data_IF_697374437801
#
_entry.id   IF_697374437801
#
_cell.length_a   1.000
_cell.length_b   1.000
_cell.length_c   1.000
_cell.angle_alpha   90.00
_cell.angle_beta   90.00
_cell.angle_gamma   90.00
#
_symmetry.space_group_name_H-M   'P 1'
#
loop_
_entity.id
_entity.type
_entity.pdbx_description
1 polymer ?
#
# COMPACT_ATOMS: atom_id res chain seq x y z
N UNK A 1 20.82 24.00 7.89
CA UNK A 1 19.77 25.13 7.29
C UNK A 1 19.14 24.28 5.93
N UNK A 2 17.77 23.79 5.49
CA UNK A 2 17.02 23.17 4.49
C UNK A 2 17.82 23.61 3.37
N UNK A 3 17.52 24.82 2.93
CA UNK A 3 18.16 25.61 1.65
C UNK A 3 19.07 25.05 1.40
N UNK A 4 20.31 24.62 1.76
CA UNK A 4 21.19 23.66 1.83
C UNK A 4 21.48 22.29 1.31
N UNK A 5 20.57 21.66 1.83
CA UNK A 5 20.63 20.35 2.20
C UNK A 5 19.48 20.04 0.40
N UNK A 6 18.97 21.06 0.06
CA UNK A 6 17.85 20.73 -1.41
C UNK A 6 18.75 21.30 -2.20
N UNK A 7 19.77 22.06 -2.23
CA UNK A 7 20.76 22.43 -2.93
C UNK A 7 20.45 23.70 -4.00
N UNK A 8 19.02 24.70 -2.92
CA UNK A 8 18.20 25.51 -3.21
C UNK A 8 18.99 26.97 -2.45
N UNK A 9 19.24 28.14 -3.54
CA UNK A 9 19.67 29.22 -3.31
C UNK A 9 18.42 29.98 -2.20
N UNK A 10 19.19 30.57 -1.43
CA UNK A 10 18.27 31.58 -0.16
C UNK A 10 19.10 33.23 -0.71
N UNK A 11 18.00 33.75 -1.28
CA UNK A 11 18.76 35.34 -0.40
C UNK A 11 17.30 36.03 0.19
N UNK A 12 17.97 37.12 1.01
CA UNK A 12 16.99 38.06 1.75
C UNK A 12 17.00 39.80 0.97
N UNK A 13 15.32 40.00 1.14
CA UNK A 13 15.84 41.61 0.54
C UNK A 13 15.05 42.48 1.39
N UNK A 14 16.37 43.39 1.51
CA UNK A 14 15.43 44.25 2.63
C UNK A 14 14.25 45.18 1.90
N UNK A 15 13.35 45.19 2.14
CA UNK A 15 12.72 45.85 1.39
C UNK A 15 12.69 47.98 1.51
N UNK A 16 12.81 48.20 3.20
CA UNK A 16 13.25 49.51 3.14
C UNK A 16 14.39 50.17 2.16
N UNK A 17 15.85 49.48 2.24
CA UNK A 17 16.76 50.25 1.30
C UNK A 17 17.39 49.25 0.33
N UNK A 18 16.42 48.15 -0.07
CA UNK A 18 17.06 47.40 -1.27
C UNK A 18 17.87 46.44 -0.86
N UNK A 19 18.61 46.33 0.25
CA UNK A 19 19.40 45.63 1.02
C UNK A 19 19.73 44.30 0.40
N UNK A 20 20.19 43.09 -0.25
CA UNK A 20 20.30 41.77 -0.68
C UNK A 20 21.04 41.41 0.19
N UNK A 21 20.75 40.19 0.95
CA UNK A 21 21.85 39.18 1.46
C UNK A 21 21.31 37.96 0.41
N UNK A 22 22.60 37.20 0.33
CA UNK A 22 22.57 36.07 -0.50
C UNK A 22 22.85 34.94 0.96
N UNK A 23 22.74 34.26 1.74
CA UNK A 23 22.53 33.21 2.63
C UNK A 23 22.96 32.08 2.14
N UNK A 24 22.74 31.68 0.49
CA UNK A 24 23.26 30.07 0.38
C UNK A 24 23.17 30.38 -1.24
N UNK A 25 24.24 30.29 -2.02
CA UNK A 25 23.87 29.52 -3.37
C UNK A 25 23.42 28.77 -3.59
N UNK A 26 22.56 28.29 -5.14
CA UNK A 26 21.94 26.82 -5.44
C UNK A 26 23.12 26.46 -5.91
N UNK A 27 23.25 24.78 -5.50
CA UNK A 27 24.33 23.81 -5.49
C UNK A 27 23.36 22.56 -5.98
N UNK A 28 24.06 21.65 -6.93
CA UNK A 28 23.53 20.80 -7.71
C UNK A 28 22.81 19.90 -6.06
N UNK A 29 21.81 19.29 -6.45
CA UNK A 29 20.42 18.41 -5.46
C UNK A 29 21.34 17.10 -5.66
N UNK A 30 21.79 16.54 -4.74
CA UNK A 30 22.25 14.74 -4.80
C UNK A 30 21.34 14.26 -3.72
N UNK A 31 20.08 13.75 -3.88
CA UNK A 31 19.64 13.12 -2.71
C UNK A 31 20.22 11.92 -2.48
N UNK A 32 19.94 11.28 -1.37
CA UNK A 32 20.69 10.26 -0.30
C UNK A 32 19.61 8.95 -0.92
N UNK A 33 19.88 7.86 -1.93
CA UNK A 33 19.73 7.23 -2.43
C UNK A 33 19.80 5.80 -1.54
N UNK A 34 18.15 5.42 -1.06
CA UNK A 34 18.35 4.58 -0.12
C UNK A 34 17.69 3.51 -1.19
N UNK A 35 18.62 2.37 -1.06
CA UNK A 35 18.61 1.08 -2.14
C UNK A 35 17.19 0.00 -1.26
N UNK A 36 17.43 0.17 -0.54
CA UNK A 36 16.22 -0.67 0.38
C UNK A 36 14.58 -0.48 0.35
N UNK A 37 14.46 0.94 -0.02
CA UNK A 37 13.45 1.86 0.02
C UNK A 37 12.84 1.92 -1.12
N UNK A 38 13.32 2.03 -2.05
CA UNK A 38 13.50 1.99 -3.94
C UNK A 38 12.91 0.52 -4.15
N UNK A 39 14.14 -0.92 -3.48
CA UNK A 39 13.70 -2.45 -3.52
C UNK A 39 12.46 -2.38 -3.09
N UNK A 40 11.71 -1.77 -1.82
CA UNK A 40 10.62 -2.54 -1.56
C UNK A 40 9.57 -2.02 -2.06
N UNK A 41 9.61 -0.41 -2.64
CA UNK A 41 8.27 0.24 -2.95
C UNK A 41 8.70 -0.59 -4.67
N UNK A 42 9.40 -0.74 -5.29
CA UNK A 42 9.34 -1.80 -6.62
C UNK A 42 8.67 -3.25 -6.70
N UNK A 43 9.08 -3.44 -5.33
CA UNK A 43 8.39 -5.15 -5.07
C UNK A 43 7.04 -4.74 -4.84
N UNK A 44 6.46 -3.74 -4.61
CA UNK A 44 5.08 -3.65 -3.99
C UNK A 44 4.77 -3.18 -5.78
N UNK A 45 4.80 -2.54 -6.24
CA UNK A 45 4.28 -2.16 -7.64
C UNK A 45 4.50 -3.32 -8.56
N UNK A 46 5.30 -4.06 -8.34
CA UNK A 46 5.51 -4.97 -9.23
C UNK A 46 4.70 -6.64 -8.93
N UNK A 47 4.28 -6.42 -7.64
CA UNK A 47 3.00 -7.34 -6.88
C UNK A 47 1.73 -7.10 -7.25
N UNK A 48 1.61 -5.85 -7.79
CA UNK A 48 0.03 -5.41 -8.07
C UNK A 48 -0.55 -6.01 -9.10
N UNK A 49 -1.67 -6.36 -9.41
CA UNK A 49 -2.28 -6.73 -10.03
C UNK A 49 -2.79 -5.42 -10.46
N UNK A 50 -2.82 -5.17 -11.99
CA UNK A 50 -3.30 -3.70 -12.56
C UNK A 50 -2.86 -2.45 -12.21
N UNK A 51 -3.27 -1.28 -12.54
CA UNK A 51 -3.19 -0.24 -11.94
C UNK A 51 -4.68 0.73 -11.07
N UNK A 52 -5.67 0.03 -10.26
CA UNK A 52 -6.56 0.90 -9.58
C UNK A 52 -6.11 1.98 -8.68
N UNK A 53 -5.32 2.51 -8.27
CA UNK A 53 -5.30 3.85 -7.70
C UNK A 53 -5.31 5.21 -8.78
N UNK A 54 -6.35 5.66 -8.92
CA UNK A 54 -6.24 7.18 -9.28
C UNK A 54 -5.26 7.90 -8.60
N UNK A 55 -4.53 8.83 -9.46
CA UNK A 55 -3.69 9.99 -8.25
C UNK A 55 -4.45 10.76 -7.59
N UNK A 56 -3.72 11.26 -6.51
CA UNK A 56 -3.93 11.98 -5.54
C UNK A 56 -4.82 11.14 -4.25
N UNK A 57 -5.60 9.62 -4.65
CA UNK A 57 -5.64 9.10 -3.65
C UNK A 57 -5.17 8.94 -2.11
N UNK A 58 -5.37 9.20 -0.92
CA UNK A 58 -4.96 9.30 0.17
C UNK A 58 -4.80 7.63 0.62
N UNK A 59 -4.20 7.26 1.39
CA UNK A 59 -3.23 5.79 2.07
C UNK A 59 -4.51 4.91 2.24
N UNK A 60 -5.69 6.04 2.89
CA UNK A 60 -7.43 4.71 3.33
C UNK A 60 -8.00 4.50 2.31
N UNK A 61 -7.79 4.28 1.11
CA UNK A 61 -8.47 4.31 -0.17
C UNK A 61 -7.71 3.43 -0.96
N UNK A 62 -6.11 3.70 -0.94
CA UNK A 62 -5.23 2.80 -2.05
C UNK A 62 -5.72 1.34 -1.74
N UNK A 63 -5.41 1.05 -3.11
CA UNK A 63 -5.35 -0.89 -3.58
C UNK A 63 -4.18 -0.93 -3.62
N UNK A 64 -3.59 -1.76 -2.74
CA UNK A 64 -2.14 -2.32 -2.33
C UNK A 64 -2.31 -3.57 -2.88
N UNK A 65 -1.25 -3.99 -3.25
CA UNK A 65 -0.94 -5.55 -3.22
C UNK A 65 -1.20 -6.46 -2.18
N UNK A 66 -0.96 -5.92 -0.76
CA UNK A 66 -1.56 -6.36 0.34
C UNK A 66 -2.97 -6.34 0.62
N UNK A 67 -3.76 -5.72 -0.10
CA UNK A 67 -5.15 -5.36 -0.23
C UNK A 67 -5.60 -6.52 -1.08
N UNK A 68 -5.44 -6.28 -2.18
CA UNK A 68 -5.47 -7.13 -3.40
C UNK A 68 -5.43 -8.85 -3.22
N UNK A 69 -3.95 -9.17 -2.55
CA UNK A 69 -4.29 -10.65 -1.56
C UNK A 69 -5.23 -10.68 -0.35
N UNK A 70 -6.00 -9.80 0.19
CA UNK A 70 -6.54 -10.16 1.39
C UNK A 70 -8.25 -10.05 0.58
N UNK A 71 -8.24 -9.25 -0.45
CA UNK A 71 -9.82 -9.55 -1.29
C UNK A 71 -9.66 -11.22 -1.63
N UNK A 72 -8.90 -11.64 -2.37
CA UNK A 72 -9.03 -12.60 -3.14
C UNK A 72 -8.82 -14.09 -2.02
N UNK A 73 -8.33 -13.45 -0.97
CA UNK A 73 -8.62 -14.95 0.29
C UNK A 73 -9.95 -14.52 0.55
N UNK A 74 -10.40 -13.57 0.46
CA UNK A 74 -12.12 -13.36 0.98
C UNK A 74 -13.53 -13.93 0.42
N UNK A 75 -12.68 -13.50 -1.44
CA UNK A 75 -13.10 -14.51 -2.39
C UNK A 75 -13.49 -15.82 -2.21
N UNK A 76 -12.27 -16.48 -1.85
CA UNK A 76 -12.16 -18.10 -1.75
C UNK A 76 -12.91 -18.21 -0.66
N UNK A 77 -12.80 -17.50 0.60
CA UNK A 77 -13.99 -17.89 1.78
C UNK A 77 -15.05 -17.83 1.19
N UNK A 78 -15.23 -16.49 0.60
CA UNK A 78 -17.06 -16.89 0.82
C UNK A 78 -17.80 -17.76 -0.80
N UNK A 79 -16.83 -18.32 -1.69
CA UNK A 79 -17.06 -19.13 -2.57
C UNK A 79 -17.17 -20.65 -1.89
N UNK A 80 -15.92 -20.88 -0.94
CA UNK A 80 -16.27 -22.11 -0.38
C UNK A 80 -16.04 -22.52 0.85
N UNK A 81 -16.27 -21.34 1.61
CA UNK A 81 -16.70 -21.69 3.29
C UNK A 81 -15.42 -21.52 4.30
N UNK A 82 -15.64 -21.72 5.15
CA UNK A 82 -14.43 -21.25 6.46
C UNK A 82 -13.77 -22.82 5.91
N UNK A 83 -12.32 -22.42 5.60
CA UNK A 83 -11.09 -23.32 4.89
C UNK A 83 -10.11 -23.11 5.64
N UNK A 84 -8.83 -24.05 5.21
CA UNK A 84 -7.61 -24.01 5.86
C UNK A 84 -6.36 -22.97 5.52
N UNK A 85 -6.16 -22.18 5.67
CA UNK A 85 -5.12 -21.35 5.07
C UNK A 85 -4.04 -21.54 4.04
N UNK A 86 -3.76 -22.79 4.02
CA UNK A 86 -3.09 -23.53 2.91
C UNK A 86 -3.58 -23.72 1.71
N UNK A 87 -4.54 -23.79 1.71
CA UNK A 87 -6.17 -24.09 1.07
C UNK A 87 -6.26 -22.44 0.36
N UNK A 88 -6.46 -21.93 0.99
CA UNK A 88 -6.61 -20.38 0.65
C UNK A 88 -5.08 -19.88 0.10
N UNK A 89 -4.76 -20.08 0.77
CA UNK A 89 -3.50 -19.51 0.15
C UNK A 89 -3.16 -20.05 -1.52
N UNK A 90 -2.91 -21.30 -1.57
CA UNK A 90 -3.19 -21.71 -2.71
C UNK A 90 -3.90 -21.46 -4.20
N UNK A 91 -5.48 -21.57 -3.63
CA UNK A 91 -6.42 -20.75 -4.22
C UNK A 91 -6.49 -19.05 -4.88
N UNK A 92 -6.27 -18.51 -3.59
CA UNK A 92 -6.06 -17.25 -3.96
C UNK A 92 -4.37 -16.43 -4.71
N UNK A 93 -3.49 -17.58 -4.98
CA UNK A 93 -2.13 -17.31 -5.76
C UNK A 93 -1.40 -16.29 -4.80
N UNK A 94 -1.73 -16.27 -2.87
CA UNK A 94 -1.12 -15.20 -2.43
C UNK A 94 -0.41 -15.93 -1.06
N UNK A 95 0.77 -16.32 -1.45
CA UNK A 95 1.57 -17.31 -0.20
C UNK A 95 1.66 -16.40 1.62
N UNK A 96 1.08 -15.12 1.55
CA UNK A 96 0.99 -14.46 2.78
C UNK A 96 -0.13 -14.58 3.20
N UNK A 97 -0.98 -15.21 2.47
CA UNK A 97 -2.77 -15.29 3.37
C UNK A 97 -2.96 -15.94 4.53
N UNK A 98 -2.08 -16.56 5.21
CA UNK A 98 -1.73 -17.67 6.69
C UNK A 98 -1.63 -15.97 7.35
N UNK A 99 -0.91 -15.40 7.08
CA UNK A 99 -0.25 -14.18 8.40
C UNK A 99 -1.63 -13.09 7.92
N UNK A 100 -2.03 -12.74 6.77
CA UNK A 100 -2.99 -11.50 6.33
C UNK A 100 -4.33 -12.37 7.14
N UNK A 101 -4.71 -13.18 7.06
CA UNK A 101 -6.00 -13.49 7.97
C UNK A 101 -5.78 -13.42 9.23
N UNK A 102 -4.78 -14.04 10.24
CA UNK A 102 -4.16 -13.93 11.05
C UNK A 102 -4.04 -12.38 12.11
N UNK A 103 -3.26 -11.44 11.12
CA UNK A 103 -3.29 -9.99 11.49
C UNK A 103 -4.64 -9.75 11.84
N UNK A 104 -5.28 -9.83 10.42
CA UNK A 104 -6.80 -9.36 10.29
C UNK A 104 -6.91 -8.12 10.72
N UNK A 105 -5.90 -7.51 9.85
CA UNK A 105 -5.90 -5.53 9.55
C UNK A 105 -7.33 -4.98 9.00
N UNK A 106 -7.89 -5.69 8.40
CA UNK A 106 -9.53 -5.14 7.81
C UNK A 106 -10.43 -5.96 8.61
N UNK A 107 -10.66 -6.79 9.38
CA UNK A 107 -11.22 -7.24 10.35
C UNK A 107 -12.82 -7.93 9.25
N UNK A 108 -11.91 -8.56 8.41
CA UNK A 108 -12.38 -8.98 7.16
C UNK A 108 -12.86 -11.00 7.24
N UNK A 109 -11.56 -11.79 7.95
CA UNK A 109 -11.23 -13.13 8.67
C UNK A 109 -11.77 -13.25 10.29
N UNK A 110 -12.13 -14.20 10.35
CA UNK A 110 -12.35 -14.77 11.56
C UNK A 110 -11.89 -16.27 11.46
N UNK A 111 -10.90 -16.76 13.06
CA UNK A 111 -10.35 -17.98 13.12
C UNK A 111 -11.62 -19.04 13.58
N UNK A 112 -11.84 -20.08 13.09
CA UNK A 112 -13.24 -20.84 13.21
C UNK A 112 -12.47 -21.87 14.05
N UNK A 113 -11.05 -22.47 13.68
CA UNK A 113 -10.32 -23.51 14.26
C UNK A 113 -8.89 -23.24 13.92
N UNK A 114 -8.12 -24.36 14.66
CA UNK A 114 -6.89 -24.06 14.40
C UNK A 114 -6.12 -24.10 12.70
N UNK A 115 -5.89 -23.37 12.48
CA UNK A 115 -5.45 -22.96 11.05
C UNK A 115 -6.63 -23.54 9.71
N UNK A 116 -7.99 -22.59 10.31
CA UNK A 116 -8.90 -22.34 9.37
C UNK A 116 -9.59 -21.12 10.11
N UNK A 117 -9.88 -20.14 8.50
CA UNK A 117 -10.56 -19.31 8.78
C UNK A 117 -11.74 -19.43 8.05
N UNK A 118 -12.58 -18.23 8.54
CA UNK A 118 -14.00 -18.01 7.81
C UNK A 118 -14.07 -16.74 7.33
N UNK A 119 -14.73 -16.62 6.64
CA UNK A 119 -15.22 -14.89 6.27
C UNK A 119 -16.16 -14.42 7.47
N UNK A 120 -15.44 -12.97 7.98
CA UNK A 120 -16.85 -12.14 8.53
C UNK A 120 -18.17 -11.28 7.47
N UNK A 121 -19.22 -10.79 7.98
CA UNK A 121 -19.87 -10.18 7.30
C UNK A 121 -19.55 -8.76 7.00
N UNK A 122 -18.50 -8.08 7.73
CA UNK A 122 -17.64 -7.29 6.87
C UNK A 122 -16.58 -7.52 5.84
N UNK A 123 -16.08 -8.78 6.02
CA UNK A 123 -15.87 -9.16 4.74
C UNK A 123 -16.29 -9.65 3.74
N UNK A 124 -17.40 -10.00 3.31
CA UNK A 124 -18.61 -10.33 2.60
C UNK A 124 -19.00 -8.35 2.09
N UNK A 125 -19.58 -7.67 3.21
CA UNK A 125 -19.52 -6.39 2.48
C UNK A 125 -18.88 -5.56 1.57
N UNK A 126 -17.05 -5.78 1.96
CA UNK A 126 -16.14 -5.44 1.07
C UNK A 126 -16.14 -6.27 -0.01
N UNK A 127 -16.14 -7.34 0.08
CA UNK A 127 -16.10 -8.23 -1.78
C UNK A 127 -17.27 -7.05 -2.55
N UNK A 128 -18.21 -6.83 -1.98
CA UNK A 128 -19.50 -6.15 -2.85
C UNK A 128 -18.78 -5.01 -2.90
N UNK A 129 -17.85 -3.83 -2.13
CA UNK A 129 -17.91 -2.63 -2.23
C UNK A 129 -16.54 -2.78 -3.54
N UNK A 130 -15.57 -3.86 -3.38
CA UNK A 130 -14.45 -4.27 -4.51
C UNK A 130 -14.99 -5.11 -5.55
N UNK A 131 -16.26 -5.51 -6.15
CA UNK A 131 -16.47 -6.54 -7.25
C UNK A 131 -16.38 -6.21 -8.31
N UNK A 132 -15.65 -4.83 -9.33
CA UNK A 132 -14.88 -4.68 -10.20
C UNK A 132 -13.35 -5.30 -10.33
N UNK A 133 -12.91 -4.60 -8.83
CA UNK A 133 -11.38 -5.04 -8.81
C UNK A 133 -11.14 -6.61 -8.49
N UNK A 134 -11.85 -7.00 -7.77
CA UNK A 134 -11.97 -8.64 -7.57
C UNK A 134 -12.18 -9.45 -8.86
N UNK A 135 -13.05 -9.19 -10.12
CA UNK A 135 -13.43 -9.50 -11.44
C UNK A 135 -12.04 -9.46 -11.63
N UNK A 136 -11.36 -8.26 -11.92
CA UNK A 136 -9.95 -8.06 -12.81
C UNK A 136 -9.06 -8.95 -12.28
N UNK A 137 -9.11 -9.47 -10.90
CA UNK A 137 -7.84 -10.36 -10.08
C UNK A 137 -7.81 -11.97 -10.24
N UNK A 138 -9.13 -11.85 -10.98
CA UNK A 138 -9.22 -13.42 -10.56
C UNK A 138 -9.03 -13.82 -11.94
#
# INVERSE_FOLDING_TARGET
MLCRRLGIGLITVRLKDGAVVVHCEPAPFTPRKIKARKTKLLAEFESRHGDPNKGGMTSSGMMTSYRQGALRCAKVLYDEGACKASYVAKMAGFEKARNCMSANHYGWFEKVDRGVYGLTPKGAKALESHADDVASMM
#
